data_IF_796931312819
#
_entry.id   IF_796931312819
#
_cell.length_a   1.000
_cell.length_b   1.000
_cell.length_c   1.000
_cell.angle_alpha   90.00
_cell.angle_beta   90.00
_cell.angle_gamma   90.00
#
_symmetry.space_group_name_H-M   'P 1'
#
loop_
_entity.id
_entity.type
_entity.pdbx_description
1 polymer ?
#
# COMPACT_ATOMS: atom_id res chain seq x y z
N UNK A 1 20.48 -16.05 -12.89
CA UNK A 1 20.03 -15.41 -11.49
C UNK A 1 19.03 -14.02 -12.07
N UNK A 2 17.61 -14.07 -12.44
CA UNK A 2 16.59 -13.78 -12.67
C UNK A 2 15.91 -12.44 -11.76
N UNK A 3 15.86 -11.28 -12.15
CA UNK A 3 15.13 -10.55 -11.34
C UNK A 3 13.53 -10.32 -12.14
N UNK A 4 12.89 -9.75 -11.26
CA UNK A 4 11.00 -9.35 -11.52
C UNK A 4 11.66 -9.18 -13.31
N UNK A 5 10.22 -10.37 -13.54
CA UNK A 5 9.70 -10.00 -14.97
C UNK A 5 8.99 -8.73 -15.64
N UNK A 6 8.92 -8.91 -16.52
CA UNK A 6 8.58 -7.49 -17.71
C UNK A 6 6.77 -7.45 -16.73
N UNK A 7 6.24 -9.05 -16.86
CA UNK A 7 4.78 -9.33 -16.50
C UNK A 7 4.28 -8.44 -15.49
N UNK A 8 5.76 -8.73 -14.16
CA UNK A 8 5.62 -8.27 -12.70
C UNK A 8 6.15 -6.90 -12.67
N UNK A 9 6.54 -6.69 -12.92
CA UNK A 9 6.83 -4.85 -13.32
C UNK A 9 5.44 -4.26 -13.80
N UNK A 10 5.01 -4.50 -14.90
CA UNK A 10 3.52 -4.51 -15.47
C UNK A 10 2.87 -4.28 -14.40
N UNK A 11 2.44 -5.32 -13.76
CA UNK A 11 1.15 -5.72 -12.92
C UNK A 11 1.80 -4.35 -11.53
N UNK A 12 2.84 -4.76 -11.11
CA UNK A 12 3.36 -3.73 -9.73
C UNK A 12 3.13 -2.31 -10.54
N UNK A 13 3.00 -1.93 -11.45
CA UNK A 13 3.19 -0.25 -12.47
C UNK A 13 1.44 -0.36 -12.36
N UNK A 14 0.74 -1.33 -12.67
CA UNK A 14 -0.61 -1.30 -12.91
C UNK A 14 -1.53 -0.82 -11.31
N UNK A 15 -1.02 -1.95 -10.82
CA UNK A 15 -1.77 -2.04 -9.19
C UNK A 15 -1.17 -0.73 -8.29
N UNK A 16 0.06 0.01 -8.65
CA UNK A 16 0.30 1.64 -7.96
C UNK A 16 -0.52 2.36 -8.59
N UNK A 17 -0.83 2.62 -9.94
CA UNK A 17 -1.87 3.48 -10.64
C UNK A 17 -3.52 3.50 -10.16
N UNK A 18 -3.64 2.22 -10.06
CA UNK A 18 -4.82 1.37 -8.83
C UNK A 18 -5.08 1.90 -7.53
N UNK A 19 -4.02 1.93 -6.85
CA UNK A 19 -3.75 2.55 -5.27
C UNK A 19 -4.08 3.77 -5.30
N UNK A 20 -3.52 4.99 -6.35
CA UNK A 20 -2.91 6.65 -6.88
C UNK A 20 -4.64 6.68 -6.96
N UNK A 21 -5.13 6.25 -8.02
CA UNK A 21 -6.80 6.08 -8.28
C UNK A 21 -7.56 6.16 -6.82
N UNK A 22 -7.64 5.12 -5.85
CA UNK A 22 -8.16 4.56 -4.58
C UNK A 22 -8.19 5.69 -3.97
N UNK A 23 -6.61 6.34 -3.75
CA UNK A 23 -6.51 7.53 -2.87
C UNK A 23 -6.62 8.78 -3.35
N UNK A 24 -7.18 8.79 -4.80
CA UNK A 24 -7.94 10.14 -5.06
C UNK A 24 -9.58 9.85 -4.67
N UNK A 25 -9.86 8.76 -4.95
CA UNK A 25 -11.35 8.91 -4.55
C UNK A 25 -11.32 8.78 -3.03
N UNK A 26 -10.32 8.52 -1.81
CA UNK A 26 -10.69 8.39 -0.76
C UNK A 26 -10.29 10.24 -0.33
N UNK A 27 -9.35 11.10 -1.49
CA UNK A 27 -9.52 12.34 -0.70
C UNK A 27 -10.58 13.13 -1.49
N UNK A 28 -11.16 12.42 -2.70
CA UNK A 28 -12.52 13.33 -2.61
C UNK A 28 -13.52 13.06 -1.28
N UNK A 29 -13.68 12.09 -0.72
CA UNK A 29 -14.46 11.62 0.52
C UNK A 29 -13.56 12.07 1.34
N UNK A 30 -12.65 12.57 1.84
CA UNK A 30 -11.69 13.17 2.84
C UNK A 30 -12.27 14.55 2.71
N UNK A 31 -12.25 15.48 1.11
CA UNK A 31 -12.43 16.70 1.06
C UNK A 31 -14.18 17.03 1.44
N UNK A 32 -14.85 15.73 0.88
CA UNK A 32 -16.27 16.30 1.55
C UNK A 32 -16.83 16.03 2.87
N UNK A 33 -15.83 15.19 3.68
CA UNK A 33 -15.90 14.55 4.77
C UNK A 33 -15.49 16.18 5.94
N UNK A 34 -14.48 16.75 5.38
CA UNK A 34 -14.10 18.00 5.73
C UNK A 34 -15.02 19.34 5.86
N UNK A 35 -16.11 19.15 4.79
CA UNK A 35 -16.97 20.63 4.42
C UNK A 35 -18.43 19.69 5.21
N UNK A 36 -18.62 18.52 5.22
CA UNK A 36 -19.63 18.39 5.72
C UNK A 36 -20.77 18.18 4.95
N UNK A 37 -20.35 18.75 3.32
CA UNK A 37 -21.23 18.77 2.58
C UNK A 37 -20.80 18.48 0.99
N UNK A 38 -21.23 18.13 -0.12
CA UNK A 38 -21.18 17.46 -1.48
C UNK A 38 -21.83 19.19 -2.15
N UNK A 39 -20.23 19.89 -2.18
CA UNK A 39 -20.42 21.28 -3.32
C UNK A 39 -20.03 21.24 -4.17
N UNK A 40 -20.30 21.14 -5.45
CA UNK A 40 -19.74 21.26 -6.86
C UNK A 40 -20.30 22.34 -7.44
N UNK A 41 -20.24 23.59 -6.56
CA UNK A 41 -20.71 24.87 -8.06
C UNK A 41 -20.49 25.04 -9.35
N UNK A 42 -20.97 25.22 -10.11
CA UNK A 42 -22.79 26.04 -10.28
C UNK A 42 -23.25 24.21 -10.28
N UNK A 43 -23.03 23.34 -10.47
CA UNK A 43 -24.28 22.00 -11.22
C UNK A 43 -25.07 21.65 -9.42
N UNK A 44 -24.33 21.14 -8.58
CA UNK A 44 -24.76 20.69 -7.28
C UNK A 44 -24.34 21.56 -6.14
N UNK A 45 -25.29 21.49 -5.16
CA UNK A 45 -24.77 22.49 -4.05
C UNK A 45 -25.26 21.90 -2.50
N UNK A 46 -24.92 22.09 -1.60
CA UNK A 46 -25.65 21.87 0.00
C UNK A 46 -26.69 20.36 0.05
N UNK A 47 -25.97 19.22 -0.88
CA UNK A 47 -25.89 18.32 -0.08
C UNK A 47 -25.25 17.44 0.52
N UNK A 48 -25.70 17.15 1.63
CA UNK A 48 -25.87 16.80 3.33
C UNK A 48 -24.70 15.66 3.15
N UNK A 49 -23.79 15.97 3.59
CA UNK A 49 -22.41 14.58 3.57
C UNK A 49 -21.89 14.15 4.89
N UNK A 50 -22.76 13.16 5.29
CA UNK A 50 -21.74 12.48 7.25
C UNK A 50 -21.30 11.33 6.59
N UNK A 51 -20.31 11.23 6.77
CA UNK A 51 -19.62 9.90 6.74
C UNK A 51 -18.52 9.84 8.03
N UNK A 52 -18.47 8.26 8.57
CA UNK A 52 -17.34 8.14 10.00
C UNK A 52 -16.14 8.58 9.72
N UNK A 53 -15.69 8.62 11.06
CA UNK A 53 -14.40 8.61 10.97
C UNK A 53 -13.40 10.16 11.09
N UNK A 54 -12.81 10.20 11.59
CA UNK A 54 -11.80 11.72 12.51
C UNK A 54 -10.92 12.12 10.73
N UNK A 55 -10.67 13.38 11.06
CA UNK A 55 -10.01 13.76 10.00
C UNK A 55 -8.26 12.75 9.45
N UNK A 56 -8.20 12.81 10.97
CA UNK A 56 -6.72 12.07 11.27
C UNK A 56 -7.03 10.53 10.35
N UNK A 57 -8.10 9.62 10.44
CA UNK A 57 -8.43 8.46 9.74
C UNK A 57 -8.58 8.75 8.39
N UNK A 58 -9.05 9.63 7.63
CA UNK A 58 -9.07 9.92 6.43
C UNK A 58 -8.03 10.63 5.66
N UNK A 59 -7.28 10.94 6.21
CA UNK A 59 -5.33 11.60 5.81
C UNK A 59 -4.68 10.62 6.29
N UNK A 60 -4.82 9.72 6.36
CA UNK A 60 -4.27 8.53 6.79
C UNK A 60 -4.47 7.56 5.85
N UNK A 61 -5.65 7.51 5.72
CA UNK A 61 -6.58 6.38 4.32
C UNK A 61 -5.77 7.00 2.90
N UNK A 62 -5.96 8.04 2.76
CA UNK A 62 -5.54 9.10 1.41
C UNK A 62 -4.22 8.80 1.16
N UNK A 63 -3.23 9.09 2.12
CA UNK A 63 -1.54 8.99 2.12
C UNK A 63 -1.11 7.34 2.22
N UNK A 64 -1.77 6.23 2.46
CA UNK A 64 -1.42 5.02 2.32
C UNK A 64 -1.92 4.68 1.17
N UNK A 65 -2.90 5.18 0.50
CA UNK A 65 -2.95 4.73 -0.90
C UNK A 65 -1.74 5.41 -1.92
N UNK A 66 -1.69 6.73 -1.56
CA UNK A 66 -0.59 7.78 -1.92
C UNK A 66 1.04 6.54 -2.02
N UNK A 67 1.40 6.25 -0.57
CA UNK A 67 2.98 5.85 -0.49
C UNK A 67 2.79 4.61 -0.75
N UNK A 68 2.11 3.95 -0.90
CA UNK A 68 1.73 1.94 -1.10
C UNK A 68 1.75 2.12 -2.48
N UNK A 69 1.03 2.99 -3.84
CA UNK A 69 0.85 3.20 -4.70
C UNK A 69 2.81 3.83 -5.53
N UNK A 70 3.24 4.75 -5.04
CA UNK A 70 4.42 4.90 -5.64
C UNK A 70 5.78 3.76 -5.23
N UNK A 71 5.19 3.24 -3.75
CA UNK A 71 5.81 2.06 -3.44
C UNK A 71 5.67 0.55 -4.83
N UNK A 72 4.84 0.34 -4.93
CA UNK A 72 4.78 -0.71 -6.05
C UNK A 72 5.52 -0.11 -7.28
N UNK A 73 5.47 1.27 -7.94
CA UNK A 73 6.17 1.89 -8.91
C UNK A 73 7.39 1.75 -8.47
N UNK A 74 7.79 1.89 -7.64
CA UNK A 74 9.48 1.95 -7.31
C UNK A 74 10.01 0.77 -7.47
N UNK A 75 9.51 -0.43 -6.75
CA UNK A 75 10.10 -1.73 -6.83
C UNK A 75 9.82 -2.30 -8.39
N UNK A 76 9.32 -1.88 -9.12
CA UNK A 76 9.21 -1.94 -10.54
C UNK A 76 9.93 -1.28 -11.23
N UNK A 77 10.55 -0.33 -11.24
CA UNK A 77 11.68 0.61 -11.81
C UNK A 77 12.83 0.44 -10.81
N UNK A 78 13.42 -0.28 -9.72
CA UNK A 78 14.22 -0.61 -9.53
C UNK A 78 14.81 -2.35 -9.32
N UNK A 79 13.52 -2.93 -10.74
CA UNK A 79 13.73 -4.36 -10.47
C UNK A 79 15.43 -4.31 -11.17
N UNK A 80 16.01 -3.72 -11.95
CA UNK A 80 17.23 -3.80 -12.69
C UNK A 80 18.42 -3.95 -11.27
N UNK A 81 18.75 -3.67 -10.70
CA UNK A 81 19.11 -3.69 -9.68
C UNK A 81 19.10 -4.42 -7.82
N UNK A 82 17.85 -5.76 -8.83
CA UNK A 82 17.07 -6.84 -7.83
C UNK A 82 17.60 -7.90 -8.28
N UNK A 83 18.92 -8.84 -7.83
CA UNK A 83 19.08 -10.31 -8.19
C UNK A 83 18.38 -10.84 -7.58
N UNK A 84 17.59 -11.67 -7.84
CA UNK A 84 16.85 -13.33 -7.11
C UNK A 84 16.80 -14.27 -8.00
N UNK A 85 16.41 -15.40 -7.37
CA UNK A 85 16.01 -16.55 -7.95
C UNK A 85 14.30 -16.04 -8.45
N UNK A 86 13.59 -17.21 -9.54
CA UNK A 86 12.59 -16.54 -10.27
C UNK A 86 11.50 -17.08 -8.99
N UNK A 87 11.37 -17.68 -8.02
CA UNK A 87 11.07 -18.31 -6.77
C UNK A 87 11.18 -17.20 -5.83
N UNK A 88 12.09 -16.35 -5.29
CA UNK A 88 11.95 -15.25 -4.64
C UNK A 88 11.60 -13.88 -5.17
N UNK A 89 11.73 -13.69 -6.18
CA UNK A 89 10.88 -12.67 -7.43
C UNK A 89 9.54 -12.61 -7.70
N UNK A 90 8.97 -14.18 -7.06
CA UNK A 90 7.75 -14.46 -7.25
C UNK A 90 7.33 -13.40 -5.66
N UNK A 91 8.01 -14.57 -5.01
CA UNK A 91 7.70 -13.68 -2.93
C UNK A 91 7.46 -12.73 -3.37
N UNK A 92 8.67 -11.72 -3.85
CA UNK A 92 8.51 -10.32 -4.22
C UNK A 92 7.07 -9.37 -4.30
N UNK A 93 6.92 -10.02 -5.42
CA UNK A 93 5.56 -9.17 -6.04
C UNK A 93 4.73 -9.50 -5.46
N UNK A 94 4.44 -11.24 -4.62
CA UNK A 94 3.03 -11.17 -4.00
C UNK A 94 2.83 -9.91 -2.86
N UNK A 95 3.69 -10.47 -2.35
CA UNK A 95 4.47 -9.88 -0.86
C UNK A 95 4.02 -7.95 -1.10
N UNK A 96 4.30 -7.67 -2.30
CA UNK A 96 4.59 -5.50 -2.85
C UNK A 96 2.84 -5.65 -2.68
N UNK A 97 2.34 -6.78 -3.62
CA UNK A 97 0.92 -6.51 -3.68
C UNK A 97 -0.29 -6.43 -2.36
N UNK A 98 -0.04 -7.54 -1.56
CA UNK A 98 -0.37 -7.57 -0.38
C UNK A 98 -0.05 -6.48 0.73
N UNK A 99 0.70 -6.05 0.60
CA UNK A 99 1.70 -5.27 1.53
C UNK A 99 0.67 -3.89 0.92
N UNK A 100 0.91 -3.37 -0.59
CA UNK A 100 0.10 -2.13 -0.87
C UNK A 100 -1.66 -2.04 -0.89
N UNK A 101 -1.75 -3.03 -1.23
CA UNK A 101 -3.97 -3.28 -0.98
C UNK A 101 -4.41 -3.49 0.20
N UNK A 102 -3.98 -4.55 1.27
CA UNK A 102 -4.05 -4.57 2.48
C UNK A 102 -2.89 -3.51 3.58
N UNK A 103 -2.71 -2.94 3.55
CA UNK A 103 -2.78 -1.21 4.29
C UNK A 103 -3.21 -0.42 3.48
N UNK A 104 -3.78 -0.37 2.32
CA UNK A 104 -4.84 0.87 1.77
C UNK A 104 -6.26 0.81 1.98
N UNK A 105 -6.55 -0.88 2.05
CA UNK A 105 -7.98 -0.76 1.62
C UNK A 105 -8.49 -0.74 3.25
N UNK A 106 -7.97 -1.38 4.24
CA UNK A 106 -8.39 -1.24 5.61
C UNK A 106 -8.36 -0.19 6.27
N UNK A 107 -7.24 0.91 6.29
CA UNK A 107 -7.20 2.34 6.21
C UNK A 107 -8.43 3.34 6.10
N UNK A 108 -9.08 2.57 4.45
CA UNK A 108 -10.27 3.70 4.09
C UNK A 108 -11.40 3.08 4.89
N UNK A 109 -11.47 1.49 5.15
CA UNK A 109 -12.66 0.81 6.18
C UNK A 109 -12.31 1.67 7.26
N UNK A 110 -11.26 2.01 7.79
CA UNK A 110 -11.41 2.75 9.65
C UNK A 110 -11.63 3.57 9.59
N UNK A 111 -11.53 4.43 8.59
CA UNK A 111 -12.18 5.99 8.09
C UNK A 111 -13.43 5.78 8.57
N UNK A 112 -13.94 4.67 7.15
CA UNK A 112 -15.73 4.55 7.26
C UNK A 112 -16.31 4.83 8.11
N UNK A 113 -15.81 3.66 8.95
CA UNK A 113 -16.36 2.61 10.12
C UNK A 113 -15.66 3.24 11.88
N UNK A 114 -15.13 4.37 11.82
CA UNK A 114 -14.71 5.24 12.75
C UNK A 114 -14.03 4.30 13.81
N UNK A 115 -12.94 2.81 13.20
CA UNK A 115 -12.78 2.48 13.69
C UNK A 115 -10.92 2.43 13.92
N UNK A 116 -10.34 1.55 14.30
CA UNK A 116 -8.41 1.48 14.18
C UNK A 116 -8.23 0.14 13.71
N UNK A 117 -9.00 -0.77 13.77
CA UNK A 117 -8.22 -2.19 13.66
C UNK A 117 -7.01 -2.74 14.25
N UNK A 118 -6.73 -1.61 15.05
CA UNK A 118 -5.43 -1.93 16.12
C UNK A 118 -5.04 -3.53 17.45
N UNK A 119 -6.65 -3.66 17.52
CA UNK A 119 -7.01 -4.68 18.73
C UNK A 119 -7.86 -5.45 18.45
N UNK A 120 -8.02 -6.57 18.42
CA UNK A 120 -9.35 -7.11 18.55
C UNK A 120 -10.52 -6.78 19.25
N UNK A 121 -11.82 -6.24 18.56
CA UNK A 121 -12.98 -5.90 19.07
C UNK A 121 -12.90 -4.15 19.82
N UNK A 122 -11.86 -3.82 19.58
CA UNK A 122 -11.47 -1.96 19.23
C UNK A 122 -10.66 -1.57 20.76
N UNK A 123 -10.59 -2.23 21.54
CA UNK A 123 -9.52 -1.84 22.80
C UNK A 123 -9.81 -0.35 23.46
N UNK A 124 -8.73 0.40 23.44
CA UNK A 124 -9.17 1.75 23.38
C UNK A 124 -9.99 2.43 22.14
N UNK A 125 -10.53 2.26 21.39
CA UNK A 125 -10.85 2.65 20.13
C UNK A 125 -12.52 2.29 19.86
N UNK A 126 -13.21 2.46 19.25
CA UNK A 126 -14.90 1.55 18.35
C UNK A 126 -14.63 0.30 18.03
N UNK A 127 -14.88 -0.89 18.75
CA UNK A 127 -15.05 -2.24 18.71
C UNK A 127 -16.11 -2.57 17.67
N UNK A 128 -16.53 -3.93 18.20
CA UNK A 128 -17.33 -4.60 16.68
C UNK A 128 -16.94 -5.18 15.66
N UNK A 129 -17.58 -5.80 14.98
CA UNK A 129 -17.30 -6.78 13.86
C UNK A 129 -16.68 -5.99 13.14
N UNK A 130 -17.05 -5.01 12.35
CA UNK A 130 -16.00 -4.28 11.76
C UNK A 130 -14.61 -3.72 12.01
N UNK A 131 -14.08 -3.74 13.39
CA UNK A 131 -13.19 -2.92 14.04
C UNK A 131 -12.29 -4.71 13.81
N UNK A 132 -13.03 -6.12 14.28
CA UNK A 132 -12.49 -6.92 14.31
C UNK A 132 -11.87 -7.73 13.26
N UNK A 133 -12.41 -7.57 11.98
CA UNK A 133 -12.48 -8.14 10.45
C UNK A 133 -11.47 -6.81 10.09
N UNK A 134 -11.23 -5.86 10.13
CA UNK A 134 -10.10 -5.64 10.10
C UNK A 134 -8.98 -5.22 10.77
N UNK A 135 -9.10 -5.21 12.14
CA UNK A 135 -7.48 -6.34 12.50
C UNK A 135 -6.96 -7.51 12.63
N UNK A 136 -7.83 -8.42 11.64
CA UNK A 136 -7.69 -9.84 12.06
C UNK A 136 -6.82 -9.39 9.93
N UNK A 137 -7.37 -8.32 8.83
CA UNK A 137 -6.90 -8.07 7.63
C UNK A 137 -5.43 -7.99 7.70
N UNK A 138 -5.31 -7.15 9.37
CA UNK A 138 -3.67 -6.78 9.27
C UNK A 138 -2.88 -7.79 9.28
N UNK A 139 -3.09 -8.87 9.42
CA UNK A 139 -1.85 -9.50 9.87
C UNK A 139 -1.68 -10.14 8.30
N UNK A 140 -1.92 -10.10 7.19
CA UNK A 140 -1.23 -10.73 5.95
C UNK A 140 -0.28 -9.39 5.63
N UNK A 141 -0.36 -8.23 5.93
CA UNK A 141 0.22 -7.19 5.69
C UNK A 141 1.28 -6.83 6.35
N UNK A 142 1.19 -7.09 7.32
CA UNK A 142 2.40 -6.86 8.49
C UNK A 142 3.25 -8.06 8.19
N UNK A 143 3.11 -9.34 7.60
CA UNK A 143 3.89 -10.55 7.48
C UNK A 143 5.06 -9.96 6.31
N UNK A 144 3.71 -9.97 5.19
CA UNK A 144 4.14 -9.63 4.26
C UNK A 144 5.08 -8.63 3.55
N UNK A 145 4.62 -7.60 4.18
CA UNK A 145 6.04 -6.27 4.15
C UNK A 145 7.71 -6.60 4.91
N UNK A 146 7.99 -7.43 5.77
CA UNK A 146 9.27 -8.23 6.44
C UNK A 146 9.13 -8.75 5.63
N UNK A 147 8.61 -9.58 5.30
CA UNK A 147 9.58 -10.61 3.93
C UNK A 147 9.86 -9.77 2.64
N UNK A 148 8.79 -8.89 2.22
CA UNK A 148 9.42 -7.60 0.89
C UNK A 148 10.53 -7.51 1.33
N UNK A 149 10.87 -6.21 2.56
CA UNK A 149 11.70 -5.74 2.55
C UNK A 149 13.04 -6.57 3.12
N UNK A 150 12.84 -7.73 3.32
CA UNK A 150 14.05 -8.76 3.12
C UNK A 150 14.54 -9.01 2.10
N UNK A 151 13.22 -9.84 1.10
CA UNK A 151 13.95 -9.83 0.13
C UNK A 151 14.70 -9.03 -1.17
N UNK A 152 14.40 -7.52 -0.63
CA UNK A 152 14.40 -6.74 -1.60
C UNK A 152 16.26 -6.46 -1.05
N UNK A 153 16.54 -6.28 0.15
CA UNK A 153 17.74 -6.03 0.50
C UNK A 153 18.40 -7.30 0.27
N UNK A 154 18.17 -7.93 0.13
CA UNK A 154 18.80 -9.44 0.25
C UNK A 154 19.41 -9.34 -1.84
N UNK A 155 18.15 -9.01 -2.13
CA UNK A 155 17.96 -8.73 -3.80
C UNK A 155 19.58 -8.13 -4.17
N UNK A 156 19.19 -6.49 -3.63
CA UNK A 156 19.74 -5.46 -4.08
C UNK A 156 21.45 -5.93 -3.80
N UNK A 157 21.80 -6.24 -2.46
CA UNK A 157 22.66 -6.75 -2.22
C UNK A 157 23.26 -8.04 -2.44
N UNK A 158 22.82 -8.93 -3.15
CA UNK A 158 23.24 -9.89 -4.20
C UNK A 158 23.50 -9.25 -5.36
N UNK A 159 23.02 -8.48 -5.81
CA UNK A 159 23.84 -7.34 -7.05
C UNK A 159 24.86 -6.87 -6.98
N UNK A 160 25.12 -5.51 -5.78
CA UNK A 160 26.43 -5.53 -5.21
C UNK A 160 27.35 -6.11 -5.16
N UNK A 161 27.35 -7.46 -4.67
CA UNK A 161 28.55 -8.60 -4.62
C UNK A 161 28.99 -9.10 -6.09
N UNK A 162 28.04 -8.92 -6.53
CA UNK A 162 27.73 -9.62 -8.14
C UNK A 162 29.38 -8.39 -9.13
N UNK A 163 28.87 -7.19 -8.76
CA UNK A 163 29.69 -5.55 -9.22
C UNK A 163 31.13 -6.07 -9.06
N UNK A 164 31.47 -6.63 -7.10
CA UNK A 164 32.75 -5.93 -6.82
C UNK A 164 33.29 -7.66 -7.84
N UNK A 165 32.89 -9.03 -7.61
CA UNK A 165 33.49 -9.63 -8.08
C UNK A 165 34.11 -9.55 -10.13
N UNK A 166 33.16 -8.41 -10.13
CA UNK A 166 33.62 -8.99 -11.96
C UNK A 166 34.56 -7.51 -12.29
N UNK A 167 34.46 -6.67 -11.24
CA UNK A 167 35.95 -5.23 -11.11
C UNK A 167 37.08 -6.17 -10.53
N UNK A 168 37.24 -7.16 -9.32
CA UNK A 168 38.30 -7.88 -8.98
C UNK A 168 38.95 -9.02 -10.09
N UNK A 169 37.62 -9.79 -11.25
CA UNK A 169 38.01 -10.02 -12.65
C UNK A 169 39.04 -9.72 -13.33
N UNK A 170 38.58 -8.26 -13.60
CA UNK A 170 38.93 -7.06 -14.76
C UNK A 170 40.20 -6.32 -14.40
N UNK A 171 40.92 -6.51 -12.93
CA UNK A 171 42.41 -6.25 -12.44
C UNK A 171 43.15 -7.33 -12.55
#
# INVERSE_FOLDING_TARGET
MYSLTERHRTLLVLNGIGLLISSALTGWFYFFHLLGDIDLWPILNHIEFKIGGDPRAWNMAHLEGITQGLMLMAIAACAPFIKLSALLARVVFYSALITGWMFTLPAIANAIFDTRGLSFDGGPFAGGLANSLIFLSGWPPIMAVHVLFGLLFYGVWTHYKSLKTADEVAS
#
